data_IF_966708786250
#
_entry.id   IF_966708786250
#
_cell.length_a   1.000
_cell.length_b   1.000
_cell.length_c   1.000
_cell.angle_alpha   90.00
_cell.angle_beta   90.00
_cell.angle_gamma   90.00
#
_symmetry.space_group_name_H-M   'P 1'
#
loop_
_entity.id
_entity.type
_entity.pdbx_description
1 polymer ?
#
# COMPACT_ATOMS: atom_id res chain seq x y z
N UNK A 1 -7.98 -9.77 14.59
CA UNK A 1 -8.96 -10.10 13.29
C UNK A 1 -7.88 -9.76 11.82
N UNK A 2 -7.01 -8.69 11.95
CA UNK A 2 -6.29 -8.70 10.70
C UNK A 2 -5.04 -9.87 10.54
N UNK A 3 -4.70 -11.02 11.56
CA UNK A 3 -3.98 -11.85 10.99
C UNK A 3 -4.67 -12.73 10.42
N UNK A 4 -5.81 -12.91 10.51
CA UNK A 4 -6.43 -13.58 9.32
C UNK A 4 -6.44 -13.25 7.96
N UNK A 5 -6.67 -12.14 8.11
CA UNK A 5 -6.27 -11.32 6.75
C UNK A 5 -5.64 -11.36 6.25
N UNK A 6 -4.48 -10.93 6.98
CA UNK A 6 -3.11 -11.05 5.90
C UNK A 6 -2.52 -12.59 5.84
N UNK A 7 -3.21 -13.25 6.57
CA UNK A 7 -2.72 -14.89 6.28
C UNK A 7 -3.66 -15.33 5.31
N UNK A 8 -4.43 -14.69 4.95
CA UNK A 8 -5.63 -15.10 3.83
C UNK A 8 -4.50 -14.19 2.42
N UNK A 9 -4.20 -13.61 2.51
CA UNK A 9 -3.61 -12.09 1.62
C UNK A 9 -1.94 -13.19 0.83
N UNK A 10 -1.38 -13.99 2.27
CA UNK A 10 -0.13 -14.99 1.54
C UNK A 10 -0.75 -16.45 1.07
N UNK A 11 -1.85 -16.55 1.95
CA UNK A 11 -2.01 -18.42 1.09
C UNK A 11 -2.94 -18.24 -0.10
N UNK A 12 -3.66 -16.96 -0.28
CA UNK A 12 -4.50 -17.22 -1.75
C UNK A 12 -3.75 -17.19 -2.74
N UNK A 13 -2.47 -15.95 -3.26
CA UNK A 13 -2.19 -16.85 -4.40
C UNK A 13 -1.14 -18.20 -4.66
N UNK A 14 -1.00 -18.12 -3.55
CA UNK A 14 -0.13 -20.10 -3.43
C UNK A 14 -1.36 -20.76 -3.75
N UNK A 15 -2.41 -21.00 -3.04
CA UNK A 15 -3.63 -22.01 -3.59
C UNK A 15 -3.77 -21.24 -5.34
N UNK A 16 -4.11 -20.30 -5.48
CA UNK A 16 -4.53 -19.97 -7.24
C UNK A 16 -3.56 -20.57 -7.77
N UNK A 17 -2.20 -20.44 -7.62
CA UNK A 17 -1.13 -20.76 -8.80
C UNK A 17 -1.35 -22.50 -8.87
N UNK A 18 -1.33 -23.34 -7.27
CA UNK A 18 -1.84 -24.53 -7.33
C UNK A 18 -2.94 -25.19 -8.44
N UNK A 19 -3.91 -24.45 -7.68
CA UNK A 19 -5.07 -24.72 -8.61
C UNK A 19 -5.13 -24.55 -10.22
N UNK A 20 -4.33 -23.20 -10.45
CA UNK A 20 -4.39 -23.28 -12.25
C UNK A 20 -3.26 -24.45 -13.04
N UNK A 21 -2.46 -24.95 -12.13
CA UNK A 21 -1.31 -25.68 -12.86
C UNK A 21 -2.12 -26.79 -12.83
N UNK A 22 -2.61 -27.22 -11.47
CA UNK A 22 -3.28 -28.74 -11.83
C UNK A 22 -4.59 -29.06 -12.60
N UNK A 23 -5.18 -27.87 -12.52
CA UNK A 23 -6.46 -28.22 -12.95
C UNK A 23 -6.80 -27.09 -14.21
N UNK A 24 -6.10 -26.80 -14.66
CA UNK A 24 -5.70 -25.86 -15.85
C UNK A 24 -6.91 -24.73 -15.64
N UNK A 25 -6.70 -23.30 -16.88
CA UNK A 25 -7.57 -22.22 -16.35
C UNK A 25 -8.60 -22.28 -16.38
N UNK A 26 -9.12 -22.96 -17.34
CA UNK A 26 -11.19 -23.04 -17.47
C UNK A 26 -11.55 -24.22 -16.19
N UNK A 27 -11.07 -24.72 -16.14
CA UNK A 27 -11.52 -25.58 -14.66
C UNK A 27 -11.22 -25.03 -13.56
N UNK A 28 -10.23 -24.35 -13.35
CA UNK A 28 -9.99 -23.24 -12.04
C UNK A 28 -10.91 -22.49 -12.04
N UNK A 29 -11.43 -21.20 -13.25
CA UNK A 29 -12.26 -20.30 -12.83
C UNK A 29 -13.75 -21.15 -12.30
N UNK A 30 -14.16 -22.23 -12.93
CA UNK A 30 -15.20 -22.58 -12.37
C UNK A 30 -15.11 -23.37 -10.58
N UNK A 31 -14.01 -23.76 -10.49
CA UNK A 31 -13.18 -23.48 -9.24
C UNK A 31 -14.06 -22.68 -8.35
N UNK A 32 -13.39 -21.54 -8.27
CA UNK A 32 -13.12 -20.06 -7.94
C UNK A 32 -14.35 -19.66 -7.84
N UNK A 33 -15.13 -19.67 -9.16
CA UNK A 33 -17.00 -19.29 -8.74
C UNK A 33 -17.69 -20.38 -7.60
N UNK A 34 -17.31 -21.36 -7.80
CA UNK A 34 -18.06 -22.17 -7.18
C UNK A 34 -17.71 -22.08 -6.10
N UNK A 35 -16.34 -21.69 -5.52
CA UNK A 35 -15.45 -21.64 -4.12
C UNK A 35 -16.22 -20.08 -3.24
N UNK A 36 -15.92 -19.43 -4.04
CA UNK A 36 -16.94 -18.16 -3.96
C UNK A 36 -18.03 -17.98 -3.57
N UNK A 37 -19.28 -18.81 -4.10
CA UNK A 37 -20.40 -18.94 -4.17
C UNK A 37 -21.19 -19.41 -2.63
N UNK A 38 -20.22 -20.73 -2.41
CA UNK A 38 -19.75 -21.77 -1.31
C UNK A 38 -19.36 -20.85 -0.09
N UNK A 39 -18.61 -19.93 -0.16
CA UNK A 39 -18.28 -18.63 1.09
C UNK A 39 -19.32 -17.86 1.26
N UNK A 40 -19.84 -17.36 0.14
CA UNK A 40 -20.92 -16.28 0.73
C UNK A 40 -22.17 -16.94 1.62
N UNK A 41 -22.61 -18.10 0.90
CA UNK A 41 -23.50 -18.61 1.41
C UNK A 41 -23.37 -19.06 3.41
N UNK A 42 -21.99 -19.87 3.04
CA UNK A 42 -21.46 -20.06 4.94
C UNK A 42 -21.45 -18.53 5.71
N UNK A 43 -21.12 -17.50 4.59
CA UNK A 43 -20.68 -16.31 5.43
C UNK A 43 -22.03 -15.80 5.80
N UNK A 44 -23.21 -15.60 5.20
CA UNK A 44 -24.65 -15.05 5.12
C UNK A 44 -25.00 -16.08 6.15
N UNK A 45 -24.77 -17.39 6.30
CA UNK A 45 -25.53 -18.31 7.71
C UNK A 45 -24.50 -17.68 8.84
N UNK A 46 -23.26 -17.39 8.79
CA UNK A 46 -22.87 -16.92 10.52
C UNK A 46 -23.46 -16.04 10.37
N UNK A 47 -23.01 -15.33 9.95
CA UNK A 47 -23.76 -13.31 9.99
C UNK A 47 -25.04 -13.16 10.61
N UNK A 48 -26.34 -14.59 9.70
CA UNK A 48 -27.32 -14.29 10.82
C UNK A 48 -27.35 -15.12 11.90
N UNK A 49 -26.61 -15.77 11.83
CA UNK A 49 -26.19 -16.74 13.61
C UNK A 49 -26.21 -15.24 14.76
N UNK A 50 -24.66 -14.98 13.99
CA UNK A 50 -23.90 -13.76 15.12
C UNK A 50 -25.10 -12.42 15.37
N UNK A 51 -26.04 -11.94 14.36
CA UNK A 51 -26.82 -10.78 14.38
C UNK A 51 -27.97 -12.11 15.48
N UNK A 52 -28.42 -13.08 15.40
CA UNK A 52 -29.65 -13.35 16.80
C UNK A 52 -29.38 -13.98 17.64
N UNK A 53 -27.83 -14.15 18.04
CA UNK A 53 -27.14 -13.88 19.36
C UNK A 53 -27.06 -13.19 19.93
N UNK A 54 -26.32 -11.98 19.21
CA UNK A 54 -26.15 -10.67 19.90
C UNK A 54 -27.03 -10.09 19.72
N UNK A 55 -27.95 -9.36 21.01
CA UNK A 55 -29.08 -8.15 21.01
C UNK A 55 -28.38 -6.98 20.82
N UNK A 56 -26.98 -6.63 21.15
CA UNK A 56 -26.61 -5.72 20.94
C UNK A 56 -26.39 -4.82 19.48
N UNK A 57 -26.51 -5.98 18.29
CA UNK A 57 -26.80 -5.65 16.67
C UNK A 57 -27.92 -5.40 16.32
N UNK A 58 -28.81 -5.25 17.17
CA UNK A 58 -30.57 -4.67 16.51
C UNK A 58 -30.86 -3.60 17.11
N UNK A 59 -30.35 -3.16 17.83
CA UNK A 59 -30.36 -1.39 17.98
C UNK A 59 -29.37 -0.77 17.37
N UNK A 60 -30.36 -0.20 16.12
CA UNK A 60 -29.52 0.44 15.21
C UNK A 60 -29.80 2.20 16.01
N UNK A 61 -28.93 2.60 17.40
CA UNK A 61 -29.30 3.88 17.84
C UNK A 61 -29.34 5.01 16.85
N UNK A 62 -30.34 5.19 15.79
CA UNK A 62 -29.91 6.42 15.73
C UNK A 62 -31.06 7.29 16.36
N UNK A 63 -30.64 7.98 17.32
CA UNK A 63 -31.44 9.28 18.10
C UNK A 63 -31.13 10.10 17.18
N UNK A 64 -32.65 9.70 15.98
CA UNK A 64 -32.95 11.39 15.15
C UNK A 64 -34.11 12.10 16.16
N UNK A 65 -33.77 13.19 17.46
CA UNK A 65 -34.43 13.44 17.28
C UNK A 65 -35.21 14.76 16.22
N UNK A 66 -36.32 15.12 15.56
CA UNK A 66 -36.95 15.84 15.48
C UNK A 66 -38.07 15.88 14.57
N UNK A 67 -39.08 15.25 14.93
CA UNK A 67 -40.53 15.80 14.12
C UNK A 67 -40.28 16.09 12.30
N UNK A 68 -40.94 15.16 11.86
CA UNK A 68 -42.31 15.36 11.34
C UNK A 68 -42.75 16.28 10.11
N UNK A 69 -42.84 15.93 8.71
CA UNK A 69 -43.93 16.81 8.23
C UNK A 69 -43.50 17.84 7.46
N UNK A 70 -42.95 18.89 7.10
CA UNK A 70 -42.71 19.62 6.06
C UNK A 70 -41.79 19.95 5.19
N UNK A 71 -40.67 18.88 5.30
CA UNK A 71 -39.01 19.08 4.67
C UNK A 71 -39.58 18.52 3.46
N UNK A 72 -40.50 17.65 2.99
CA UNK A 72 -40.74 16.82 1.74
C UNK A 72 -40.21 17.62 0.16
N UNK A 73 -40.81 18.61 -0.03
CA UNK A 73 -40.61 19.89 -1.39
C UNK A 73 -39.15 20.44 -1.46
N UNK A 74 -38.42 20.17 -0.10
CA UNK A 74 -37.48 21.08 -0.21
C UNK A 74 -35.93 20.38 -0.99
N UNK A 75 -36.12 19.19 -0.46
CA UNK A 75 -35.13 18.50 -0.76
C UNK A 75 -34.83 17.74 -2.07
N UNK A 76 -35.31 18.78 -3.26
CA UNK A 76 -35.17 18.13 -4.83
C UNK A 76 -34.39 19.24 -5.25
N UNK A 77 -34.09 20.20 -4.80
CA UNK A 77 -33.28 21.54 -5.63
C UNK A 77 -31.55 21.69 -4.71
N UNK A 78 -31.83 21.08 -3.17
CA UNK A 78 -30.56 21.49 -2.19
C UNK A 78 -29.81 20.04 -2.70
N UNK A 79 -29.80 19.18 -3.49
CA UNK A 79 -29.11 17.89 -3.64
C UNK A 79 -26.99 18.35 -3.62
N UNK A 80 -27.32 19.64 -4.19
CA UNK A 80 -25.86 19.78 -4.66
C UNK A 80 -25.09 20.16 -3.83
N UNK A 81 -25.57 21.54 -2.85
CA UNK A 81 -25.35 22.80 -2.43
C UNK A 81 -25.23 21.62 -0.77
N UNK A 82 -26.20 20.68 -0.50
CA UNK A 82 -26.39 20.12 0.84
C UNK A 82 -25.06 19.09 0.34
N UNK A 83 -24.52 18.33 -0.17
CA UNK A 83 -23.82 17.46 -0.47
C UNK A 83 -22.31 18.16 -0.30
N UNK A 84 -22.16 19.25 -0.57
CA UNK A 84 -20.79 19.65 -0.19
C UNK A 84 -20.87 20.42 1.03
N UNK A 85 -21.86 20.72 1.84
CA UNK A 85 -22.13 21.11 2.98
C UNK A 85 -21.83 19.85 3.96
N UNK A 86 -22.61 18.46 3.29
CA UNK A 86 -22.24 17.45 4.24
C UNK A 86 -20.79 16.59 4.30
N UNK A 87 -19.91 16.74 2.96
CA UNK A 87 -18.53 16.84 2.78
C UNK A 87 -17.86 17.15 3.44
N UNK A 88 -17.57 18.80 3.63
CA UNK A 88 -17.42 19.40 4.89
C UNK A 88 -17.77 18.99 5.96
N UNK A 89 -18.69 18.76 6.51
CA UNK A 89 -19.24 18.55 7.95
C UNK A 89 -18.49 17.43 8.22
N UNK A 90 -18.66 16.56 7.18
CA UNK A 90 -17.64 14.91 7.41
C UNK A 90 -16.70 15.65 7.56
N UNK A 91 -15.49 16.19 6.62
CA UNK A 91 -14.36 16.67 6.90
C UNK A 91 -13.97 17.04 8.41
N UNK A 92 -14.78 18.18 8.54
CA UNK A 92 -15.12 18.50 9.67
C UNK A 92 -14.64 17.74 10.98
N UNK A 93 -15.88 16.72 10.78
CA UNK A 93 -15.74 15.76 12.03
C UNK A 93 -14.66 14.78 12.29
N UNK A 94 -14.34 14.73 10.96
CA UNK A 94 -12.76 13.86 11.17
C UNK A 94 -11.57 14.82 11.80
N UNK A 95 -11.58 15.81 11.44
CA UNK A 95 -10.35 17.03 12.09
C UNK A 95 -10.77 17.03 13.40
N UNK A 96 -11.81 17.23 14.09
CA UNK A 96 -12.19 17.11 15.40
C UNK A 96 -11.88 15.69 16.15
N UNK A 97 -12.00 14.89 15.63
CA UNK A 97 -11.49 13.35 16.67
C UNK A 97 -10.33 13.68 17.72
N UNK A 98 -10.18 13.17 18.33
CA UNK A 98 -8.94 13.30 19.25
C UNK A 98 -7.37 12.70 18.66
N UNK A 99 -7.60 11.38 18.26
CA UNK A 99 -7.18 10.62 16.81
C UNK A 99 -6.51 11.18 15.52
N UNK A 100 -6.91 12.27 15.77
CA UNK A 100 -7.04 12.95 14.12
C UNK A 100 -5.33 12.74 13.69
N UNK A 101 -4.46 13.88 14.53
CA UNK A 101 -2.78 13.69 14.45
C UNK A 101 -2.48 12.13 13.90
N UNK A 102 -2.84 11.03 14.63
CA UNK A 102 -2.10 9.70 14.16
C UNK A 102 -3.17 9.49 13.21
N UNK A 103 -4.26 9.60 13.41
CA UNK A 103 -4.76 8.93 11.65
C UNK A 103 -4.09 9.46 10.55
N UNK A 104 -4.06 10.78 10.31
CA UNK A 104 -3.01 12.15 9.70
C UNK A 104 -1.67 11.44 8.88
N UNK A 105 -1.06 11.02 10.56
CA UNK A 105 -0.03 10.36 10.10
C UNK A 105 -0.04 8.84 9.87
N UNK A 106 -0.59 8.53 9.83
CA UNK A 106 -0.94 7.15 9.14
C UNK A 106 -1.19 7.39 7.62
N UNK A 107 -2.05 8.10 7.29
CA UNK A 107 -2.15 8.72 5.58
C UNK A 107 -0.76 8.99 4.96
N UNK A 108 -0.26 9.92 5.56
CA UNK A 108 1.32 10.50 5.19
C UNK A 108 2.08 9.16 5.46
N UNK A 109 2.03 8.39 6.25
CA UNK A 109 2.81 7.00 5.49
C UNK A 109 2.27 6.29 4.38
N UNK A 110 1.19 6.59 3.97
CA UNK A 110 0.93 6.13 2.50
C UNK A 110 1.70 6.98 1.45
N UNK A 111 2.07 7.96 1.61
CA UNK A 111 2.60 8.74 0.48
C UNK A 111 3.98 8.36 0.48
N UNK A 112 5.22 7.00 0.92
CA UNK A 112 6.09 7.23 0.98
C UNK A 112 6.22 6.13 -0.01
N UNK A 113 7.44 6.56 -0.41
CA UNK A 113 8.44 5.95 -1.72
C UNK A 113 8.93 4.50 -1.40
N UNK A 114 9.33 4.30 -0.36
CA UNK A 114 10.38 3.03 0.21
C UNK A 114 9.59 2.04 0.53
N UNK A 115 8.10 2.13 0.24
CA UNK A 115 8.26 0.47 0.18
C UNK A 115 8.43 -0.42 -1.01
N UNK A 116 8.93 -1.60 -0.49
CA UNK A 116 9.43 -2.41 -1.69
C UNK A 116 8.25 -2.80 -2.61
N UNK A 117 8.12 -1.80 -3.12
CA UNK A 117 6.98 -2.02 -4.92
C UNK A 117 7.76 -1.79 -5.93
N UNK A 118 7.29 -1.13 -7.30
CA UNK A 118 7.39 -1.30 -8.88
C UNK A 118 8.71 0.23 -8.56
N UNK A 119 9.03 1.47 -8.01
CA UNK A 119 9.79 1.86 -7.80
C UNK A 119 11.14 1.55 -7.15
N UNK A 120 11.37 1.14 -6.09
CA UNK A 120 12.41 0.13 -5.45
C UNK A 120 13.54 -0.51 -6.40
N UNK A 121 12.17 -1.46 -7.36
CA UNK A 121 12.59 -2.68 -7.70
C UNK A 121 13.13 -1.90 -9.55
N UNK A 122 12.89 -1.17 -9.99
CA UNK A 122 12.61 -0.28 -11.22
C UNK A 122 14.09 -0.07 -10.99
N UNK A 123 14.64 0.80 -9.79
CA UNK A 123 15.97 1.45 -9.14
C UNK A 123 17.02 0.35 -9.00
N UNK A 124 16.75 -0.90 -8.66
CA UNK A 124 17.13 -2.11 -8.41
C UNK A 124 17.86 -2.52 -9.84
N UNK A 125 17.08 -2.58 -10.52
CA UNK A 125 17.09 -3.22 -12.00
C UNK A 125 17.93 -1.71 -13.01
N UNK A 126 17.82 -0.55 -12.78
CA UNK A 126 18.56 0.05 -13.66
C UNK A 126 20.12 0.49 -12.75
N UNK A 127 20.29 -0.21 -11.93
CA UNK A 127 21.77 -0.23 -11.11
C UNK A 127 22.03 -1.60 -11.29
N UNK A 128 21.68 -2.46 -12.55
CA UNK A 128 22.13 -3.90 -12.69
C UNK A 128 22.21 -4.82 -11.59
N UNK A 129 20.89 -5.03 -10.27
CA UNK A 129 20.96 -5.93 -9.38
C UNK A 129 19.91 -6.86 -10.42
N UNK A 130 20.25 -8.55 -10.15
CA UNK A 130 19.55 -9.45 -10.99
C UNK A 130 18.35 -9.54 -10.01
N UNK A 131 17.29 -9.97 -11.35
CA UNK A 131 15.86 -9.88 -10.83
C UNK A 131 15.79 -10.99 -9.87
N UNK A 132 16.59 -12.06 -9.24
CA UNK A 132 16.64 -12.93 -8.36
C UNK A 132 16.73 -12.22 -6.67
N UNK A 133 17.72 -11.55 -6.62
CA UNK A 133 17.74 -11.11 -5.92
C UNK A 133 16.83 -9.89 -5.58
N UNK A 134 16.18 -9.09 -6.36
CA UNK A 134 15.15 -8.25 -6.34
C UNK A 134 13.72 -9.26 -5.29
N UNK A 135 13.73 -10.47 -6.06
CA UNK A 135 12.76 -11.25 -5.56
C UNK A 135 12.93 -11.77 -4.56
N UNK A 136 14.03 -12.14 -3.97
CA UNK A 136 14.00 -12.57 -2.55
C UNK A 136 14.32 -11.23 -1.78
N UNK A 137 14.56 -10.08 -1.58
CA UNK A 137 14.27 -9.00 -0.79
C UNK A 137 12.65 -9.00 -1.04
N UNK A 138 11.91 -9.10 -1.66
CA UNK A 138 10.17 -8.59 -1.98
C UNK A 138 9.84 -9.65 -1.21
N UNK A 139 10.34 -10.94 -1.13
CA UNK A 139 9.27 -12.20 -0.20
C UNK A 139 10.06 -12.00 1.33
N UNK A 140 11.18 -11.43 1.81
CA UNK A 140 11.71 -10.86 3.31
C UNK A 140 10.81 -10.12 3.28
N UNK A 141 10.63 -8.96 2.65
CA UNK A 141 9.76 -8.13 2.96
C UNK A 141 8.49 -8.30 3.66
N UNK A 142 7.73 -9.26 2.60
CA UNK A 142 6.23 -9.67 2.66
C UNK A 142 6.52 -11.12 4.22
N UNK A 143 7.79 -11.37 4.13
CA UNK A 143 7.33 -12.15 5.23
C UNK A 143 7.40 -11.38 6.85
N UNK A 144 8.62 -10.59 7.09
CA UNK A 144 8.23 -9.33 8.05
C UNK A 144 7.39 -8.55 8.08
N UNK A 145 6.29 -8.03 6.97
CA UNK A 145 5.06 -7.48 7.28
C UNK A 145 4.11 -8.84 8.54
N UNK A 146 3.89 -9.57 8.25
CA UNK A 146 3.37 -10.67 8.58
C UNK A 146 3.97 -10.79 10.15
N UNK A 147 5.45 -10.97 10.28
CA UNK A 147 6.08 -10.68 11.44
C UNK A 147 5.64 -9.88 12.53
N UNK A 148 5.26 -8.62 12.02
CA UNK A 148 4.97 -7.38 12.27
C UNK A 148 3.56 -7.46 12.78
N UNK A 149 2.59 -7.67 12.44
CA UNK A 149 1.46 -7.73 12.88
C UNK A 149 1.25 -8.64 13.82
N UNK A 150 2.44 -10.11 14.05
CA UNK A 150 2.67 -11.19 15.28
C UNK A 150 2.85 -10.31 16.50
N UNK A 151 4.16 -9.53 15.98
CA UNK A 151 4.80 -8.74 17.26
C UNK A 151 4.04 -7.57 17.97
N UNK A 152 3.02 -6.74 16.74
CA UNK A 152 1.93 -5.63 17.40
C UNK A 152 1.13 -6.64 18.66
N UNK A 153 0.75 -7.98 17.84
CA UNK A 153 -0.44 -8.39 18.78
C UNK A 153 0.17 -9.02 20.17
N UNK A 154 1.55 -8.90 20.08
CA UNK A 154 2.35 -9.21 21.42
C UNK A 154 2.79 -8.40 22.10
N UNK A 155 3.23 -7.60 21.77
CA UNK A 155 3.51 -5.71 22.64
C UNK A 155 2.17 -5.22 22.98
N UNK A 156 0.85 -5.01 22.10
CA UNK A 156 -0.12 -4.84 22.86
C UNK A 156 -0.53 -5.25 23.92
N UNK A 157 -0.60 -6.32 23.86
CA UNK A 157 -1.14 -7.02 25.12
C UNK A 157 -0.32 -6.41 26.24
N UNK A 158 0.93 -6.19 26.43
CA UNK A 158 1.59 -5.69 27.64
C UNK A 158 1.51 -4.26 27.62
N UNK A 159 1.54 -3.98 26.67
CA UNK A 159 2.03 -1.66 26.73
C UNK A 159 0.27 -1.41 26.41
N UNK A 160 -0.18 -1.44 25.41
CA UNK A 160 -1.42 -0.63 25.24
C UNK A 160 -1.41 -0.78 23.72
N UNK A 161 -2.54 -0.02 23.06
CA UNK A 161 -2.30 0.12 21.28
C UNK A 161 -0.85 1.40 21.27
N UNK A 162 -1.87 2.67 22.13
CA UNK A 162 -0.66 3.73 21.81
C UNK A 162 0.95 4.09 21.97
N UNK A 163 1.37 2.86 22.83
CA UNK A 163 2.67 3.01 22.99
C UNK A 163 3.34 1.90 22.03
N UNK A 164 2.68 0.98 21.27
CA UNK A 164 3.00 0.05 20.87
C UNK A 164 3.11 0.62 19.12
N UNK A 165 2.06 1.44 19.02
CA UNK A 165 2.55 2.37 17.56
C UNK A 165 3.50 3.06 17.72
N UNK A 166 3.77 4.03 18.91
CA UNK A 166 5.26 4.58 18.96
C UNK A 166 6.07 3.65 18.73
N UNK A 167 6.27 2.70 19.19
CA UNK A 167 7.40 1.84 19.02
C UNK A 167 7.33 1.07 17.43
N UNK A 168 6.02 0.83 17.03
CA UNK A 168 6.29 0.36 15.20
C UNK A 168 7.07 1.56 14.54
N UNK A 169 6.53 2.90 14.98
CA UNK A 169 7.35 4.22 14.41
C UNK A 169 8.59 4.46 14.20
N UNK A 170 9.22 4.19 15.55
CA UNK A 170 10.81 4.55 15.52
C UNK A 170 11.42 3.51 15.25
N UNK A 171 10.97 2.31 15.65
CA UNK A 171 11.43 1.03 14.52
C UNK A 171 11.44 1.17 13.26
N UNK A 172 10.09 1.46 13.02
CA UNK A 172 10.18 1.93 10.85
C UNK A 172 11.50 3.00 10.81
N UNK A 173 11.63 3.93 11.61
CA UNK A 173 12.24 5.35 11.12
C UNK A 173 13.91 5.06 11.61
N UNK A 174 14.15 3.99 12.57
CA UNK A 174 15.83 3.50 12.94
C UNK A 174 16.13 2.78 10.98
N UNK A 175 14.85 2.17 10.66
CA UNK A 175 15.74 1.51 9.62
C UNK A 175 15.49 2.36 8.53
N UNK A 176 14.92 3.24 8.34
CA UNK A 176 14.76 4.28 7.27
C UNK A 176 15.86 5.22 7.36
N UNK A 177 16.51 5.40 8.77
CA UNK A 177 18.10 6.25 8.93
C UNK A 177 18.91 5.30 7.88
N UNK A 178 18.79 3.60 7.81
CA UNK A 178 19.91 2.83 7.17
C UNK A 178 19.85 3.45 5.77
N UNK A 179 18.35 3.73 4.91
CA UNK A 179 18.32 3.89 3.80
C UNK A 179 19.24 5.59 3.51
N UNK A 180 18.60 6.46 4.92
CA UNK A 180 19.56 7.56 4.28
C UNK A 180 21.20 7.44 4.15
N UNK A 181 22.01 6.62 5.32
CA UNK A 181 22.85 6.10 4.95
C UNK A 181 23.03 5.53 3.82
N UNK A 182 22.51 4.50 3.20
CA UNK A 182 22.88 4.00 2.07
C UNK A 182 23.34 5.18 0.69
N UNK A 183 22.32 6.48 0.54
CA UNK A 183 22.95 7.55 -0.38
C UNK A 183 24.35 7.85 -0.68
N UNK A 184 24.86 7.53 1.08
CA UNK A 184 26.59 8.17 1.27
C UNK A 184 27.48 7.27 0.78
N UNK A 185 26.92 5.82 0.90
CA UNK A 185 27.76 4.63 0.45
C UNK A 185 28.61 4.40 -0.72
N UNK A 186 29.63 4.36 -1.12
CA UNK A 186 30.12 4.15 -2.36
C UNK A 186 29.30 3.32 -3.79
N UNK A 187 29.52 4.10 -4.45
CA UNK A 187 28.30 3.51 -5.85
C UNK A 187 26.50 4.10 -5.59
N UNK A 188 26.38 4.73 -5.15
CA UNK A 188 25.29 5.93 -5.39
C UNK A 188 25.30 6.89 -6.53
N UNK A 189 24.63 6.79 -7.43
CA UNK A 189 24.07 7.65 -8.19
C UNK A 189 24.21 9.18 -8.03
N UNK A 190 24.29 9.23 -6.73
CA UNK A 190 23.96 10.46 -6.04
C UNK A 190 24.42 11.67 -5.99
N UNK A 191 23.71 12.85 -7.45
CA UNK A 191 24.77 13.74 -7.60
C UNK A 191 23.66 15.31 -7.53
N UNK A 192 23.51 15.77 -6.34
CA UNK A 192 22.53 16.89 -5.91
C UNK A 192 23.24 17.82 -6.86
N UNK A 193 24.34 18.24 -7.39
CA UNK A 193 24.53 19.33 -8.02
C UNK A 193 24.46 19.41 -9.06
N UNK A 194 24.11 18.49 -9.57
CA UNK A 194 24.24 17.72 -11.25
C UNK A 194 22.11 17.99 -11.24
N UNK A 195 21.57 17.33 -10.30
CA UNK A 195 19.86 17.14 -10.35
C UNK A 195 19.66 18.91 -10.24
N UNK A 196 19.85 19.30 -9.39
CA UNK A 196 19.52 20.78 -8.92
C UNK A 196 20.13 22.00 -9.94
N UNK A 197 21.12 21.79 -11.28
CA UNK A 197 21.09 22.00 -11.80
C UNK A 197 19.97 22.35 -13.44
N UNK A 198 19.41 21.02 -13.51
CA UNK A 198 19.09 20.20 -14.54
C UNK A 198 17.26 20.18 -14.38
N UNK A 199 17.00 20.09 -12.85
CA UNK A 199 15.46 20.34 -12.07
C UNK A 199 15.34 21.64 -12.89
N UNK A 200 14.15 22.04 -13.41
CA UNK A 200 12.80 23.60 -13.74
C UNK A 200 11.80 22.94 -13.37
N UNK A 201 11.37 23.67 -12.65
CA UNK A 201 9.37 24.15 -13.05
C UNK A 201 9.15 23.54 -14.16
N UNK A 202 9.09 24.30 -15.05
CA UNK A 202 8.27 24.75 -16.63
C UNK A 202 8.98 23.20 -16.96
N UNK A 203 10.35 22.65 -16.85
CA UNK A 203 10.63 21.31 -17.93
C UNK A 203 9.59 20.34 -17.43
N UNK A 204 9.54 20.18 -16.07
CA UNK A 204 8.67 19.40 -14.75
C UNK A 204 7.23 19.12 -15.35
N UNK A 205 6.74 20.46 -15.28
CA UNK A 205 5.44 21.05 -15.73
C UNK A 205 4.89 20.48 -17.05
N UNK A 206 6.07 20.50 -18.09
CA UNK A 206 6.23 20.49 -19.42
C UNK A 206 5.87 18.53 -19.82
N UNK A 207 6.72 18.02 -19.09
CA UNK A 207 6.61 16.77 -19.52
C UNK A 207 5.35 15.89 -19.00
N UNK A 208 4.75 16.60 -17.43
CA UNK A 208 3.90 16.35 -16.62
C UNK A 208 2.58 16.29 -17.23
N UNK A 209 2.41 17.84 -18.10
CA UNK A 209 0.95 18.08 -18.76
C UNK A 209 1.17 17.36 -20.20
N UNK A 210 2.90 16.65 -21.18
CA UNK A 210 3.10 15.89 -22.04
C UNK A 210 2.45 14.29 -22.15
N UNK A 211 2.51 13.78 -20.70
CA UNK A 211 2.01 12.54 -20.12
C UNK A 211 0.54 12.28 -20.10
N UNK A 212 -0.19 13.70 -19.92
CA UNK A 212 -1.56 13.89 -19.87
C UNK A 212 -2.21 14.07 -21.01
N UNK A 213 -1.69 14.75 -22.16
CA UNK A 213 -2.31 14.56 -23.38
C UNK A 213 -1.91 13.30 -23.82
N UNK A 214 -2.69 12.58 -24.20
CA UNK A 214 -3.14 11.42 -25.52
C UNK A 214 -3.14 11.85 -26.39
N UNK A 215 -1.84 11.91 -27.24
CA UNK A 215 -2.06 12.19 -28.87
C UNK A 215 -2.46 11.37 -29.30
N UNK A 216 -3.60 11.79 -29.92
CA UNK A 216 -4.48 10.44 -30.99
C UNK A 216 -3.09 10.13 -31.88
N UNK A 217 -2.55 8.64 -31.74
CA UNK A 217 -1.58 8.05 -32.76
C UNK A 217 -2.58 8.03 -34.30
N UNK A 218 -2.03 9.31 -35.12
CA UNK A 218 -2.11 9.15 -36.10
C UNK A 218 -1.02 8.58 -36.67
N UNK A 219 -1.46 7.12 -37.52
CA UNK A 219 -0.21 6.78 -38.40
C UNK A 219 0.92 7.59 -39.05
N UNK A 220 2.13 7.68 -38.56
CA UNK A 220 2.94 8.04 -39.37
C UNK A 220 3.98 7.02 -39.72
N UNK A 221 3.47 6.36 -41.02
CA UNK A 221 4.46 5.43 -41.73
C UNK A 221 5.85 6.10 -41.60
N UNK A 222 6.85 5.02 -40.91
CA UNK A 222 8.08 5.84 -41.16
C UNK A 222 9.06 4.59 -41.16
N UNK A 223 9.16 4.34 -42.64
CA UNK A 223 10.05 3.18 -43.28
C UNK A 223 11.28 3.23 -42.98
N UNK A 224 11.74 2.28 -41.97
CA UNK A 224 12.99 1.67 -41.67
C UNK A 224 13.36 0.84 -42.35
N UNK A 225 14.55 0.86 -43.39
CA UNK A 225 14.88 -0.09 -44.15
C UNK A 225 16.19 -0.98 -43.08
N UNK A 226 15.51 -1.71 -42.27
CA UNK A 226 16.24 -2.54 -41.10
C UNK A 226 16.73 -3.79 -42.17
N UNK A 227 18.20 -3.64 -42.51
CA UNK A 227 19.31 -4.41 -42.59
C UNK A 227 19.37 -5.49 -41.69
N UNK A 228 18.93 -6.58 -42.07
CA UNK A 228 19.20 -8.14 -41.02
C UNK A 228 20.42 -8.06 -40.80
N UNK A 229 20.57 -7.25 -39.61
CA UNK A 229 21.80 -8.00 -38.15
C UNK A 229 20.68 -8.81 -37.49
N UNK A 230 21.00 -10.38 -37.71
CA UNK A 230 20.66 -11.20 -36.60
C UNK A 230 21.28 -10.83 -35.44
N UNK A 231 20.52 -10.29 -34.73
CA UNK A 231 20.76 -10.42 -33.15
C UNK A 231 21.02 -11.62 -32.60
N UNK A 232 22.19 -12.02 -32.67
CA UNK A 232 22.86 -12.89 -31.37
C UNK A 232 22.58 -12.78 -30.24
N UNK A 233 21.27 -13.28 -29.71
CA UNK A 233 21.31 -13.33 -28.46
C UNK A 233 22.34 -14.36 -27.61
N UNK A 234 22.66 -12.99 -27.40
CA UNK A 234 24.15 -13.37 -26.45
C UNK A 234 23.50 -13.33 -25.11
N UNK A 235 23.63 -14.47 -24.82
CA UNK A 235 22.45 -15.34 -22.87
C UNK A 235 23.74 -14.68 -21.91
N UNK A 236 23.65 -13.20 -21.99
CA UNK A 236 24.36 -13.17 -20.62
C UNK A 236 23.18 -13.47 -19.56
N UNK A 237 24.10 -14.81 -19.37
CA UNK A 237 23.50 -15.14 -17.98
C UNK A 237 23.55 -14.20 -16.73
N UNK A 238 22.00 -14.08 -16.56
CA UNK A 238 22.60 -12.63 -15.26
C UNK A 238 23.12 -13.83 -14.36
N UNK A 239 23.83 -12.91 -13.17
CA UNK A 239 24.62 -13.39 -12.43
C UNK A 239 23.43 -13.88 -11.37
N UNK A 240 23.65 -15.39 -11.03
CA UNK A 240 23.12 -16.02 -10.19
C UNK A 240 23.07 -15.17 -8.38
N UNK A 241 22.39 -15.60 -7.70
CA UNK A 241 22.23 -15.08 -6.20
C UNK A 241 23.67 -15.57 -5.90
N UNK A 242 24.24 -16.84 -5.91
CA UNK A 242 25.23 -16.73 -5.59
C UNK A 242 26.62 -16.49 -5.98
N UNK A 243 26.41 -16.10 -7.11
CA UNK A 243 27.62 -15.66 -7.91
C UNK A 243 27.72 -14.04 -7.09
N UNK A 244 26.46 -13.19 -7.44
CA UNK A 244 26.20 -12.12 -6.40
C UNK A 244 26.30 -11.79 -5.11
N UNK A 245 26.10 -12.97 -4.02
CA UNK A 245 27.01 -13.04 -2.36
C UNK A 245 28.16 -13.34 -2.28
N UNK A 246 28.54 -13.93 -3.41
CA UNK A 246 30.38 -14.47 -3.29
C UNK A 246 31.32 -13.19 -4.11
N UNK A 247 30.70 -12.11 -4.23
CA UNK A 247 31.12 -10.66 -4.87
C UNK A 247 30.86 -9.47 -4.23
N UNK A 248 29.75 -9.89 -3.35
CA UNK A 248 29.42 -8.64 -2.40
C UNK A 248 30.47 -7.93 -1.84
N UNK A 249 30.43 -6.43 -1.43
CA UNK A 249 31.67 -6.04 -0.51
C UNK A 249 31.08 -5.00 0.12
N UNK A 250 31.58 -4.54 1.22
CA UNK A 250 30.44 -3.30 2.12
C UNK A 250 30.73 -2.01 0.82
N UNK A 251 32.25 -2.14 0.49
CA UNK A 251 32.76 -0.85 -0.14
C UNK A 251 33.07 -0.81 -1.66
N UNK A 252 32.18 -2.25 -1.89
CA UNK A 252 31.76 -2.16 -3.94
C UNK A 252 30.95 -1.49 -4.30
N UNK A 253 30.60 -1.18 -5.81
CA UNK A 253 29.42 -0.56 -6.06
C UNK A 253 28.01 -0.76 -5.88
N UNK A 254 28.02 -1.85 -5.19
CA UNK A 254 26.47 -2.14 -4.92
C UNK A 254 26.37 -2.26 -3.61
N UNK A 255 27.09 -2.26 -2.66
CA UNK A 255 27.14 -1.79 -1.43
C UNK A 255 25.30 -0.52 -0.89
N UNK A 256 25.66 0.25 -1.60
CA UNK A 256 24.71 1.94 -1.22
C UNK A 256 23.60 0.65 -1.84
N UNK A 257 22.81 0.37 -2.83
CA UNK A 257 21.86 -0.59 -3.18
C UNK A 257 21.42 -1.73 -2.28
N UNK A 258 22.02 -2.54 -1.53
CA UNK A 258 22.04 -3.64 -0.94
C UNK A 258 21.79 -2.88 0.46
N UNK A 259 22.31 -1.67 0.80
CA UNK A 259 21.71 -1.25 2.21
C UNK A 259 20.80 -0.93 2.17
N UNK A 260 20.04 -0.16 1.38
CA UNK A 260 19.18 0.46 0.96
C UNK A 260 18.11 -0.59 0.75
N UNK A 261 18.05 -1.46 0.00
CA UNK A 261 17.29 -2.33 0.16
C UNK A 261 16.85 -3.40 1.87
N UNK A 262 18.45 -3.69 2.30
CA UNK A 262 17.88 -4.08 3.59
C UNK A 262 17.28 -3.20 4.64
N UNK A 263 17.32 -1.56 4.21
CA UNK A 263 16.22 -0.91 4.98
C UNK A 263 15.03 -0.82 4.61
N UNK A 264 14.47 -0.77 3.75
CA UNK A 264 13.33 -1.11 2.92
C UNK A 264 12.44 -1.93 3.35
N UNK A 265 13.45 -2.93 3.24
CA UNK A 265 12.74 -4.77 3.62
C UNK A 265 12.35 -4.65 5.07
N UNK A 266 13.65 -4.03 5.80
CA UNK A 266 13.02 -4.11 7.68
C UNK A 266 12.19 -3.02 8.40
N UNK A 267 11.92 -1.82 7.50
CA UNK A 267 11.00 -1.00 7.56
C UNK A 267 9.60 -1.50 7.90
N UNK A 268 9.64 -2.72 6.93
CA UNK A 268 7.74 -2.96 6.82
C UNK A 268 7.44 -3.60 8.11
N UNK A 269 8.26 -4.48 8.87
CA UNK A 269 7.95 -4.75 10.28
C UNK A 269 7.22 -3.60 11.45
N UNK A 270 7.91 -2.53 11.00
CA UNK A 270 7.86 -1.39 11.90
C UNK A 270 6.49 -0.70 11.43
N UNK A 271 6.30 -0.76 9.83
CA UNK A 271 5.15 0.05 9.99
C UNK A 271 4.04 -1.33 9.70
N UNK A 272 4.00 -2.37 9.66
CA UNK A 272 2.62 -2.94 9.58
C UNK A 272 2.66 -2.82 11.12
N UNK A 273 3.03 -3.15 12.08
CA UNK A 273 3.14 -2.71 13.47
C UNK A 273 2.11 -1.38 14.18
N UNK A 274 3.03 0.13 13.14
CA UNK A 274 2.63 1.17 12.94
C UNK A 274 0.84 1.38 12.46
N UNK A 275 0.80 0.65 11.60
CA UNK A 275 -0.33 0.61 10.86
C UNK A 275 -1.57 0.11 11.91
N UNK A 276 -1.40 -0.85 12.14
CA UNK A 276 -2.01 -1.76 13.06
C UNK A 276 -3.02 -1.20 14.48
N UNK A 277 -1.81 -0.89 14.90
CA UNK A 277 -2.00 0.02 16.45
C UNK A 277 -2.76 1.03 15.75
N UNK A 278 -2.57 2.05 14.95
CA UNK A 278 -3.22 3.75 14.60
C UNK A 278 -4.81 2.78 14.05
N UNK A 279 -4.80 1.87 13.25
CA UNK A 279 -5.83 1.76 13.29
C UNK A 279 -7.11 1.00 14.37
N UNK A 280 -6.59 0.04 15.39
CA UNK A 280 -7.24 0.17 16.87
C UNK A 280 -7.18 1.34 17.82
N UNK A 281 -6.45 2.00 17.39
CA UNK A 281 -6.37 3.78 18.35
C UNK A 281 -7.62 3.90 17.74
N UNK A 282 -7.95 3.74 15.88
CA UNK A 282 -9.11 4.46 15.79
C UNK A 282 -10.51 3.93 16.36
N UNK A 283 -10.66 2.60 16.32
CA UNK A 283 -11.82 1.64 16.35
C UNK A 283 -11.66 2.24 17.89
N UNK A 284 -10.81 2.14 19.01
CA UNK A 284 -11.33 2.29 20.51
C UNK A 284 -11.65 4.05 20.73
N UNK A 285 -11.03 4.97 19.72
CA UNK A 285 -11.38 6.14 20.15
C UNK A 285 -12.57 6.74 20.06
N UNK A 286 -13.12 6.50 18.70
CA UNK A 286 -14.31 6.96 17.50
C UNK A 286 -15.24 6.43 18.12
N UNK A 287 -16.69 7.22 18.40
CA UNK A 287 -17.94 6.56 18.87
C UNK A 287 -18.45 5.44 17.33
N UNK A 288 -19.33 4.66 18.00
CA UNK A 288 -19.79 3.81 17.10
C UNK A 288 -20.76 4.39 16.20
N UNK A 289 -21.45 5.73 16.71
CA UNK A 289 -22.06 6.28 15.32
C UNK A 289 -21.79 6.77 14.18
N UNK A 290 -20.29 7.44 14.27
CA UNK A 290 -19.66 8.17 13.52
C UNK A 290 -18.54 6.88 13.01
N UNK A 291 -17.83 6.13 13.25
CA UNK A 291 -17.03 4.86 13.19
C UNK A 291 -16.65 4.76 11.48
N UNK A 292 -18.32 4.65 10.69
CA UNK A 292 -17.72 4.17 9.48
C UNK A 292 -17.64 5.45 8.64
N UNK A 293 -18.06 6.55 8.69
CA UNK A 293 -17.92 7.93 8.04
C UNK A 293 -16.58 8.39 8.43
N UNK A 294 -16.07 8.04 9.41
CA UNK A 294 -14.29 8.49 9.48
C UNK A 294 -13.65 7.32 9.26
N UNK A 295 -13.78 6.55 9.49
CA UNK A 295 -13.40 5.27 8.45
C UNK A 295 -12.89 5.44 6.95
N UNK A 296 -14.21 5.87 6.39
CA UNK A 296 -14.63 5.73 4.95
C UNK A 296 -13.60 7.56 4.40
N UNK A 297 -13.69 8.55 5.66
CA UNK A 297 -12.49 9.56 5.44
C UNK A 297 -11.30 9.44 5.40
N UNK A 298 -10.94 8.35 6.09
CA UNK A 298 -8.99 8.12 6.50
C UNK A 298 -9.09 7.90 5.10
N UNK A 299 -9.31 5.97 4.69
CA UNK A 299 -9.20 5.36 3.50
C UNK A 299 -9.48 6.44 2.36
N UNK A 300 -10.16 7.29 2.22
CA UNK A 300 -9.96 8.32 0.98
C UNK A 300 -9.10 8.86 1.08
N UNK A 301 -8.56 9.51 2.27
CA UNK A 301 -7.30 10.46 2.51
C UNK A 301 -5.86 9.51 2.29
N UNK A 302 -5.80 8.42 2.65
CA UNK A 302 -4.53 7.16 2.64
C UNK A 302 -4.69 7.03 0.48
N UNK A 303 -5.90 6.25 0.27
CA UNK A 303 -5.21 6.52 -1.13
C UNK A 303 -5.62 8.06 -2.25
N UNK A 304 -5.85 9.32 -1.53
CA UNK A 304 -5.52 9.95 -2.00
C UNK A 304 -3.81 10.39 -2.23
N UNK A 305 -3.15 9.90 -0.76
CA UNK A 305 -1.62 10.19 -0.61
C UNK A 305 -0.86 9.17 -1.46
N UNK A 306 -1.53 7.86 -1.17
CA UNK A 306 -1.07 6.78 -1.94
C UNK A 306 -0.98 7.42 -3.62
N UNK A 307 -2.29 8.13 -4.27
CA UNK A 307 -1.72 8.52 -5.47
C UNK A 307 -1.40 9.02 -6.03
N UNK A 308 -0.75 10.53 -5.16
CA UNK A 308 0.18 11.89 -4.94
C UNK A 308 1.50 11.04 -5.63
N UNK A 309 1.72 9.65 -5.04
CA UNK A 309 3.09 8.64 -5.23
C UNK A 309 3.17 8.53 -6.60
N UNK A 310 2.55 8.30 -7.50
CA UNK A 310 2.20 7.93 -9.11
C UNK A 310 2.03 8.97 -9.84
N UNK A 311 2.07 10.21 -9.52
CA UNK A 311 2.44 11.45 -10.15
C UNK A 311 3.62 12.11 -10.32
#
# INVERSE_FOLDING_TARGET
MTTIDQLSSVIAPILTGIITEYSGHRNACFIFVIWNLLSWIIERYILSQVYSKVPALHSRQRECKENGNDKKEIIKKDKNLSNINTFCDLFQAYFRQNVFPAAFGLALLYMTVLGFDGLAISHGKAQGVPEDVLGIFRSIGSALGIVGAFSYTMVEQKVGPRKTGLLGLILQQSFLWLCVLSIFLSGSPFNPIGYAKEWTFDKWLEKFLSSIYISPALEAGANENSTTHAATAIIISEPSFVTFWNSFTLTGPMASIFVFFCGITFARLGLWMADLSITQLMQEAIPEEERNTIFGVQNGLSQFFSGIFFV
#
